data_IF_055410110127
#
_entry.id   IF_055410110127
#
_cell.length_a   1.000
_cell.length_b   1.000
_cell.length_c   1.000
_cell.angle_alpha   90.00
_cell.angle_beta   90.00
_cell.angle_gamma   90.00
#
_symmetry.space_group_name_H-M   'P 1'
#
loop_
_entity.id
_entity.type
_entity.pdbx_description
1 polymer ?
#
# COMPACT_ATOMS: atom_id res chain seq x y z
N UNK A 1 -19.36 9.88 -7.47
CA UNK A 1 -18.23 10.88 -8.67
C UNK A 1 -17.93 9.80 -9.29
N UNK A 2 -17.46 9.80 -10.96
CA UNK A 2 -16.90 9.01 -11.41
C UNK A 2 -15.73 7.97 -11.34
N UNK A 3 -15.21 7.28 -10.83
CA UNK A 3 -14.30 7.02 -10.49
C UNK A 3 -12.94 6.69 -11.02
N UNK A 4 -11.67 7.21 -10.97
CA UNK A 4 -10.35 7.74 -11.36
C UNK A 4 -9.71 6.61 -11.44
N UNK A 5 -8.40 6.19 -12.45
CA UNK A 5 -7.82 5.66 -12.47
C UNK A 5 -6.76 5.47 -13.58
N UNK A 6 -5.23 5.42 -12.90
CA UNK A 6 -4.04 5.49 -13.89
C UNK A 6 -3.79 3.78 -14.33
N UNK A 7 -3.73 4.03 -15.91
CA UNK A 7 -3.55 2.74 -16.68
C UNK A 7 -2.05 1.74 -16.03
N UNK A 8 -2.14 0.97 -15.63
CA UNK A 8 -0.84 -0.34 -15.26
C UNK A 8 -0.82 -0.02 -13.92
N UNK A 9 -1.43 1.06 -13.05
CA UNK A 9 -1.86 0.60 -11.47
C UNK A 9 -2.77 -0.28 -10.97
N UNK A 10 -2.77 -0.27 -10.13
CA UNK A 10 -3.91 -0.78 -8.78
C UNK A 10 -4.89 0.40 -8.69
N UNK A 11 -6.24 0.26 -8.73
CA UNK A 11 -7.56 0.78 -8.42
C UNK A 11 -8.35 0.24 -7.33
N UNK A 12 -8.61 0.31 -6.38
CA UNK A 12 -9.61 0.21 -4.93
C UNK A 12 -11.15 0.69 -5.84
N UNK A 13 -11.69 -0.80 -5.59
CA UNK A 13 -13.13 -0.69 -5.54
C UNK A 13 -14.16 -1.42 -4.82
N UNK A 14 -14.94 -0.71 -3.93
CA UNK A 14 -15.91 -0.83 -3.06
C UNK A 14 -17.06 -1.69 -4.08
N UNK A 15 -17.52 -3.03 -3.34
CA UNK A 15 -18.40 -3.38 -3.05
C UNK A 15 -19.31 -3.90 -2.24
N UNK A 16 -20.34 -3.08 -2.05
CA UNK A 16 -21.73 -3.38 -1.31
C UNK A 16 -22.65 -4.29 -1.24
N UNK A 17 -22.44 -5.66 -1.08
CA UNK A 17 -23.57 -6.28 -1.00
C UNK A 17 -24.33 -6.63 0.14
N UNK A 18 -25.69 -6.48 -0.38
CA UNK A 18 -26.74 -6.60 1.19
C UNK A 18 -27.66 -7.49 0.06
N UNK A 19 -27.80 -8.41 0.86
CA UNK A 19 -29.01 -9.33 1.21
C UNK A 19 -29.58 -9.71 2.53
N UNK A 20 -31.06 -9.56 1.90
CA UNK A 20 -32.17 -10.21 2.72
C UNK A 20 -31.60 -11.55 3.37
N UNK A 21 -31.13 -12.60 2.46
CA UNK A 21 -30.86 -13.68 2.59
C UNK A 21 -29.72 -14.61 2.56
N UNK A 22 -29.36 -15.52 3.70
CA UNK A 22 -28.06 -15.92 3.14
C UNK A 22 -28.54 -17.28 2.06
N UNK A 23 -28.17 -16.43 0.99
CA UNK A 23 -27.71 -17.64 0.23
C UNK A 23 -26.30 -17.39 -0.17
N UNK A 24 -25.51 -18.84 -0.94
CA UNK A 24 -24.12 -18.89 -1.76
C UNK A 24 -24.35 -17.91 -2.73
N UNK A 25 -23.55 -17.21 -3.34
CA UNK A 25 -23.54 -16.62 -3.96
C UNK A 25 -22.42 -15.97 -4.37
N UNK A 26 -21.74 -16.49 -6.04
CA UNK A 26 -20.70 -16.23 -6.76
C UNK A 26 -20.12 -14.91 -7.06
N UNK A 27 -19.70 -14.01 -6.72
CA UNK A 27 -18.94 -12.64 -7.24
C UNK A 27 -17.93 -12.79 -7.91
N UNK A 28 -18.58 -12.47 -9.07
CA UNK A 28 -17.18 -12.32 -10.67
C UNK A 28 -17.23 -11.20 -10.99
N UNK A 29 -15.33 -10.59 -10.82
CA UNK A 29 -15.68 -9.15 -11.04
C UNK A 29 -14.80 -9.69 -12.14
N UNK A 30 -15.31 -8.86 -13.37
CA UNK A 30 -14.70 -8.70 -14.37
C UNK A 30 -13.92 -7.55 -15.60
N UNK A 31 -13.12 -8.22 -15.79
CA UNK A 31 -12.47 -6.85 -17.41
C UNK A 31 -13.77 -6.54 -18.63
N UNK A 32 -13.66 -5.15 -19.46
CA UNK A 32 -13.90 -5.30 -20.32
C UNK A 32 -14.00 -6.47 -21.36
N UNK A 33 -13.37 -7.51 -21.44
CA UNK A 33 -13.29 -8.37 -22.54
C UNK A 33 -13.82 -9.72 -21.67
N UNK A 34 -14.42 -9.74 -20.88
CA UNK A 34 -15.28 -10.56 -19.97
C UNK A 34 -14.20 -11.78 -19.32
N UNK A 35 -12.98 -11.13 -18.84
CA UNK A 35 -12.05 -12.01 -18.28
C UNK A 35 -11.61 -11.74 -17.06
N UNK A 36 -12.85 -12.93 -16.22
CA UNK A 36 -12.15 -13.01 -14.52
C UNK A 36 -11.29 -12.44 -14.06
N UNK A 37 -11.01 -11.27 -13.03
CA UNK A 37 -10.09 -10.06 -12.32
C UNK A 37 -10.21 -11.06 -10.79
N UNK A 38 -11.47 -11.09 -10.67
CA UNK A 38 -11.62 -11.71 -8.81
C UNK A 38 -13.11 -12.69 -8.96
N UNK A 39 -12.35 -14.16 -8.10
CA UNK A 39 -14.07 -14.85 -7.89
C UNK A 39 -14.06 -14.82 -6.53
N UNK A 40 -14.80 -14.14 -5.87
CA UNK A 40 -15.26 -14.99 -4.54
C UNK A 40 -16.95 -15.70 -4.38
N UNK A 41 -16.43 -16.70 -3.51
CA UNK A 41 -17.73 -17.52 -3.21
C UNK A 41 -17.92 -16.76 -2.19
N UNK A 42 -19.48 -15.99 -1.90
CA UNK A 42 -19.60 -15.69 -0.55
C UNK A 42 -20.81 -16.59 0.03
N UNK A 43 -20.85 -16.80 1.45
CA UNK A 43 -21.20 -18.16 1.91
C UNK A 43 -22.22 -17.56 3.30
N UNK A 44 -22.49 -15.88 3.62
CA UNK A 44 -23.18 -15.64 4.43
C UNK A 44 -24.12 -14.87 4.34
N UNK A 45 -24.89 -14.61 5.69
CA UNK A 45 -25.28 -13.29 6.28
C UNK A 45 -25.13 -12.10 5.81
N UNK A 46 -25.91 -11.22 6.06
CA UNK A 46 -25.75 -9.88 6.07
C UNK A 46 -25.23 -9.19 4.87
N UNK A 47 -25.07 -7.48 5.18
CA UNK A 47 -24.32 -6.90 4.48
C UNK A 47 -22.71 -7.12 4.58
N UNK A 48 -22.35 -7.02 3.45
CA UNK A 48 -20.66 -6.64 3.42
C UNK A 48 -20.15 -6.30 2.12
N UNK A 49 -19.06 -5.44 2.75
CA UNK A 49 -18.76 -4.72 2.03
C UNK A 49 -16.88 -5.64 1.93
N UNK A 50 -17.07 -5.19 0.60
CA UNK A 50 -15.43 -5.99 -0.20
C UNK A 50 -15.04 -4.48 -0.86
N UNK A 51 -14.04 -4.78 -0.49
CA UNK A 51 -12.91 -3.80 -1.10
C UNK A 51 -11.59 -4.22 -1.60
N UNK A 52 -11.64 -4.30 -3.21
CA UNK A 52 -11.22 -5.13 -3.96
C UNK A 52 -10.24 -4.43 -4.80
N UNK A 53 -8.79 -4.61 -4.49
CA UNK A 53 -8.02 -4.18 -6.21
C UNK A 53 -8.18 -5.17 -7.58
N UNK A 54 -8.43 -3.48 -8.15
CA UNK A 54 -8.24 -3.84 -9.28
C UNK A 54 -7.37 -3.17 -10.53
N UNK A 55 -6.72 -3.77 -11.30
CA UNK A 55 -5.99 -3.27 -12.55
C UNK A 55 -6.96 -3.24 -14.08
N UNK A 56 -7.52 -2.38 -13.79
CA UNK A 56 -8.52 -1.38 -14.96
C UNK A 56 -7.95 -1.15 -16.25
N UNK A 57 -8.30 -2.26 -17.54
CA UNK A 57 -8.01 -1.82 -18.55
C UNK A 57 -8.19 -0.52 -19.49
N UNK A 58 -7.91 -0.09 -20.23
CA UNK A 58 -7.62 1.59 -21.07
C UNK A 58 -9.13 1.88 -21.08
N UNK A 59 -9.86 0.93 -21.48
CA UNK A 59 -11.53 1.80 -21.58
C UNK A 59 -12.05 1.92 -19.88
N UNK A 60 -11.21 1.29 -18.73
CA UNK A 60 -12.07 1.38 -17.80
C UNK A 60 -13.08 0.63 -17.23
N UNK A 61 -13.34 -0.03 -17.76
CA UNK A 61 -15.28 -0.76 -17.35
C UNK A 61 -15.05 -2.09 -16.69
N UNK A 62 -15.42 -1.66 -15.80
CA UNK A 62 -15.46 -3.11 -14.52
C UNK A 62 -16.80 -3.64 -14.26
N UNK A 63 -17.39 -5.02 -14.86
CA UNK A 63 -18.25 -5.81 -14.68
C UNK A 63 -18.49 -6.36 -13.57
N UNK A 64 -19.25 -6.13 -12.63
CA UNK A 64 -19.68 -6.82 -11.35
C UNK A 64 -20.45 -8.02 -11.33
N UNK A 65 -20.55 -8.79 -11.31
CA UNK A 65 -21.43 -10.00 -11.56
C UNK A 65 -21.80 -10.86 -10.54
N UNK A 66 -22.61 -11.19 -10.06
CA UNK A 66 -23.07 -11.86 -8.52
C UNK A 66 -24.84 -12.64 -9.29
N UNK A 67 -23.94 -14.03 -8.50
CA UNK A 67 -24.43 -15.06 -9.22
C UNK A 67 -25.11 -16.13 -8.07
N UNK A 68 -26.39 -16.07 -8.36
CA UNK A 68 -27.20 -16.86 -7.02
C UNK A 68 -27.53 -18.57 -7.42
N UNK A 69 -27.72 -19.27 -6.71
CA UNK A 69 -28.24 -20.58 -6.56
C UNK A 69 -29.17 -20.96 -7.70
N UNK A 70 -30.14 -19.96 -7.34
CA UNK A 70 -31.34 -20.14 -8.35
C UNK A 70 -31.19 -19.93 -8.96
N UNK A 71 -29.64 -19.79 -10.08
CA UNK A 71 -29.20 -19.06 -11.40
C UNK A 71 -29.87 -17.99 -11.50
N UNK A 72 -29.93 -17.04 -10.53
CA UNK A 72 -30.09 -15.39 -11.00
C UNK A 72 -28.79 -14.95 -10.80
N UNK A 73 -28.72 -13.93 -11.56
CA UNK A 73 -27.75 -13.14 -12.07
C UNK A 73 -27.65 -11.76 -12.03
N UNK A 74 -27.14 -11.00 -11.16
CA UNK A 74 -27.48 -9.46 -10.96
C UNK A 74 -26.08 -9.33 -11.79
N UNK A 75 -25.85 -8.41 -12.81
CA UNK A 75 -25.09 -8.00 -13.63
C UNK A 75 -24.82 -6.28 -13.26
N UNK A 76 -23.47 -5.74 -12.70
CA UNK A 76 -23.67 -4.09 -12.95
C UNK A 76 -22.29 -3.94 -13.51
N UNK A 77 -22.52 -2.56 -14.11
CA UNK A 77 -21.02 -2.31 -14.62
C UNK A 77 -20.48 -0.64 -14.54
N UNK A 78 -19.03 -0.47 -14.16
CA UNK A 78 -18.74 0.32 -13.15
C UNK A 78 -17.70 1.25 -14.73
N UNK A 79 -18.10 1.92 -14.41
CA UNK A 79 -17.32 2.78 -15.60
C UNK A 79 -16.35 3.70 -15.37
N UNK A 80 -15.25 3.30 -15.17
CA UNK A 80 -13.40 4.31 -14.66
C UNK A 80 -13.51 5.38 -15.46
N UNK A 81 -13.08 6.34 -15.45
CA UNK A 81 -12.69 7.40 -15.99
C UNK A 81 -11.09 7.22 -15.80
N UNK A 82 -10.37 6.85 -17.09
CA UNK A 82 -8.42 6.91 -17.13
C UNK A 82 -8.34 8.48 -16.90
N UNK A 83 -7.05 8.74 -16.26
CA UNK A 83 -6.25 9.87 -16.31
C UNK A 83 -5.00 9.13 -16.50
N UNK A 84 -3.68 10.29 -17.00
CA UNK A 84 -2.72 10.31 -17.18
C UNK A 84 -2.11 11.04 -16.13
N UNK A 85 -2.59 11.86 -15.73
CA UNK A 85 -2.23 12.68 -14.59
C UNK A 85 -1.84 12.17 -13.09
N UNK A 86 -0.76 12.15 -12.50
CA UNK A 86 -1.26 11.68 -11.41
C UNK A 86 -1.92 11.92 -10.29
N UNK A 87 -2.57 11.54 -9.15
CA UNK A 87 -4.18 11.57 -8.38
C UNK A 87 -3.41 12.10 -6.46
N UNK A 88 -4.09 12.93 -6.58
CA UNK A 88 -3.76 13.52 -5.36
C UNK A 88 -5.27 13.43 -4.56
N UNK A 89 -5.12 12.83 -3.35
CA UNK A 89 -6.57 12.63 -2.28
C UNK A 89 -6.47 13.55 -1.71
N UNK A 90 -7.64 14.33 -1.55
CA UNK A 90 -7.61 15.64 -0.53
C UNK A 90 -8.92 15.00 0.56
N UNK A 91 -8.95 14.95 1.64
CA UNK A 91 -9.98 14.70 2.49
C UNK A 91 -9.65 15.99 3.52
N UNK A 92 -10.67 16.95 3.55
CA UNK A 92 -10.13 18.25 4.52
C UNK A 92 -11.75 18.26 5.00
N UNK A 93 -12.05 19.06 5.88
CA UNK A 93 -13.51 19.15 6.67
C UNK A 93 -14.36 19.57 5.78
N UNK A 94 -15.95 19.24 5.81
CA UNK A 94 -16.32 19.77 4.42
C UNK A 94 -16.85 21.55 4.29
N UNK A 95 -16.67 22.08 5.23
CA UNK A 95 -16.74 23.96 5.10
C UNK A 95 -14.85 24.61 4.10
N UNK A 96 -14.03 23.61 4.12
CA UNK A 96 -13.17 23.99 3.51
C UNK A 96 -12.81 23.39 2.33
N UNK A 97 -13.81 22.62 1.67
CA UNK A 97 -13.81 21.53 0.15
C UNK A 97 -14.08 22.63 -0.95
N UNK A 98 -15.13 23.53 -0.82
CA UNK A 98 -15.78 24.35 -1.92
C UNK A 98 -14.44 25.63 -2.29
N UNK A 99 -13.66 25.78 -1.27
CA UNK A 99 -12.50 26.80 -1.42
C UNK A 99 -11.32 26.36 -2.23
N UNK A 100 -10.73 24.92 -1.56
CA UNK A 100 -9.88 24.10 -1.56
C UNK A 100 -9.97 23.87 -3.24
N UNK A 101 -10.94 23.20 -3.62
CA UNK A 101 -11.01 22.35 -5.03
C UNK A 101 -10.37 24.05 -5.88
N UNK A 102 -11.11 25.19 -5.65
CA UNK A 102 -10.72 26.46 -6.45
C UNK A 102 -9.08 26.44 -6.58
N UNK A 103 -8.63 26.22 -5.37
CA UNK A 103 -7.12 26.85 -5.12
C UNK A 103 -5.86 25.74 -5.83
N UNK A 104 -6.56 24.18 -5.50
CA UNK A 104 -5.84 23.08 -5.94
C UNK A 104 -5.59 22.99 -7.58
N UNK A 105 -7.30 23.49 -8.08
CA UNK A 105 -7.40 23.41 -9.97
C UNK A 105 -6.23 24.17 -10.56
N UNK A 106 -5.38 24.78 -9.97
CA UNK A 106 -4.83 25.63 -10.78
C UNK A 106 -3.11 25.02 -10.88
N UNK A 107 -3.12 23.92 -10.38
CA UNK A 107 -2.15 22.91 -10.57
C UNK A 107 -2.45 21.78 -11.90
N UNK A 108 -2.38 21.93 -13.33
CA UNK A 108 -3.21 21.30 -14.32
C UNK A 108 -2.37 20.40 -14.20
N UNK A 109 -1.33 19.85 -13.62
CA UNK A 109 -0.26 18.44 -13.41
C UNK A 109 -1.00 17.59 -12.72
N UNK A 110 -2.26 17.60 -12.06
CA UNK A 110 -2.96 16.53 -10.81
C UNK A 110 -4.24 16.92 -11.19
N UNK A 111 -4.78 15.23 -11.26
CA UNK A 111 -6.20 15.21 -10.39
C UNK A 111 -6.16 14.93 -9.46
N UNK A 112 -7.55 15.71 -9.13
CA UNK A 112 -7.38 15.92 -7.04
C UNK A 112 -8.54 15.61 -7.21
N UNK A 113 -9.05 14.07 -6.29
CA UNK A 113 -10.14 13.41 -5.52
C UNK A 113 -10.57 14.46 -4.24
N UNK A 114 -11.29 15.07 -4.42
CA UNK A 114 -12.39 14.88 -3.23
C UNK A 114 -12.58 13.91 -2.69
N UNK A 115 -12.41 13.92 -1.36
CA UNK A 115 -13.05 12.29 -0.82
C UNK A 115 -13.46 13.02 0.61
N UNK A 116 -14.59 11.80 1.91
CA UNK A 116 -14.54 11.93 3.14
C UNK A 116 -13.55 10.93 3.61
N UNK A 117 -13.56 11.00 4.80
CA UNK A 117 -12.24 10.02 5.42
C UNK A 117 -12.51 8.62 5.09
N UNK A 118 -13.96 8.17 4.94
CA UNK A 118 -14.65 7.05 4.45
C UNK A 118 -13.92 6.22 3.25
N UNK A 119 -13.69 7.42 2.39
CA UNK A 119 -13.49 7.72 1.24
C UNK A 119 -11.83 7.15 0.76
N UNK A 120 -11.58 6.88 1.91
CA UNK A 120 -9.94 6.30 1.64
C UNK A 120 -9.92 4.88 1.31
N UNK A 121 -8.68 4.89 1.08
CA UNK A 121 -8.23 3.63 0.08
C UNK A 121 -8.29 2.58 1.63
N UNK A 122 -9.04 1.27 1.44
CA UNK A 122 -8.48 0.29 2.24
C UNK A 122 -7.98 -0.77 2.22
N UNK A 123 -7.04 -0.95 1.01
CA UNK A 123 -5.93 -1.26 0.95
C UNK A 123 -4.76 -0.62 0.68
N UNK A 124 -3.69 -0.98 0.50
CA UNK A 124 -2.14 -0.89 0.12
C UNK A 124 -2.48 -0.71 -1.50
N UNK A 125 -3.06 -1.40 -2.09
CA UNK A 125 -3.10 -1.51 -3.73
C UNK A 125 -3.51 -0.26 -4.01
N UNK A 126 -4.86 0.41 -3.73
CA UNK A 126 -5.73 0.89 -3.81
C UNK A 126 -4.85 2.41 -3.68
N UNK A 127 -3.58 2.95 -3.63
CA UNK A 127 -2.48 3.92 -3.41
C UNK A 127 -2.11 3.81 -4.61
N UNK A 128 -2.25 2.49 -5.10
CA UNK A 128 -1.08 2.54 -6.99
C UNK A 128 -0.92 3.69 -7.65
N UNK A 129 -2.46 4.31 -7.83
CA UNK A 129 -2.03 5.43 -8.44
C UNK A 129 -2.21 6.82 -7.81
N UNK A 130 -2.08 6.82 -6.68
CA UNK A 130 -2.17 8.04 -5.47
C UNK A 130 -0.76 8.45 -5.66
N UNK A 131 -0.31 9.56 -5.92
CA UNK A 131 1.17 10.29 -5.97
C UNK A 131 1.11 11.01 -4.30
N UNK A 132 -0.05 11.89 -3.76
CA UNK A 132 0.09 12.30 -2.75
C UNK A 132 -1.36 12.46 -1.90
N UNK A 133 -1.35 12.59 -0.66
CA UNK A 133 -2.34 12.54 0.43
C UNK A 133 -2.45 14.06 1.30
N UNK A 134 -3.77 14.90 0.88
CA UNK A 134 -3.89 16.22 1.47
C UNK A 134 -5.25 15.49 2.94
N UNK A 135 -4.67 15.66 4.16
CA UNK A 135 -5.90 15.66 5.26
C UNK A 135 -5.74 16.40 6.27
N UNK A 136 -6.45 17.07 6.91
CA UNK A 136 -6.71 17.41 8.01
C UNK A 136 -6.37 16.04 9.23
N UNK A 137 -6.06 16.34 10.66
CA UNK A 137 -6.27 15.65 11.54
C UNK A 137 -7.47 14.82 12.32
N UNK A 138 -9.09 15.58 11.67
CA UNK A 138 -10.46 15.03 12.39
C UNK A 138 -9.83 13.59 11.04
N UNK A 139 -10.06 13.99 9.82
CA UNK A 139 -10.32 13.00 8.74
C UNK A 139 -9.00 11.70 9.19
N UNK A 140 -8.41 12.17 9.52
CA UNK A 140 -6.97 11.18 10.03
C UNK A 140 -7.56 10.41 11.00
N UNK A 141 -8.59 10.65 12.00
CA UNK A 141 -8.89 10.51 13.20
C UNK A 141 -9.98 9.31 12.82
N UNK A 142 -10.69 9.62 11.89
CA UNK A 142 -11.60 9.23 11.55
C UNK A 142 -12.03 7.91 10.44
N UNK A 143 -10.84 7.41 10.25
CA UNK A 143 -10.92 6.74 9.10
C UNK A 143 -10.74 5.03 10.16
N UNK A 144 -10.96 4.31 9.57
CA UNK A 144 -11.53 2.76 10.04
C UNK A 144 -9.48 2.30 9.99
N UNK A 145 -9.87 1.29 11.01
CA UNK A 145 -8.28 0.77 11.70
C UNK A 145 -7.81 0.28 9.92
N UNK A 146 -8.37 -0.92 8.73
CA UNK A 146 -7.74 -0.75 7.67
C UNK A 146 -7.22 0.17 6.71
N UNK A 147 -8.01 1.66 6.60
CA UNK A 147 -7.69 2.66 5.83
C UNK A 147 -6.52 3.07 6.02
N UNK A 148 -6.15 3.33 8.01
CA UNK A 148 -5.23 3.58 9.00
C UNK A 148 -4.11 2.75 8.82
N UNK A 149 -3.89 1.47 8.41
CA UNK A 149 -3.19 0.24 8.01
C UNK A 149 -2.77 1.03 6.67
N UNK A 150 -3.27 0.31 5.84
CA UNK A 150 -3.26 1.12 4.49
C UNK A 150 -2.61 2.13 4.23
N UNK A 151 -3.17 3.07 4.35
CA UNK A 151 -2.43 4.49 4.62
C UNK A 151 -1.21 5.07 4.75
N UNK A 152 -0.75 3.63 6.33
CA UNK A 152 0.29 3.77 6.83
C UNK A 152 1.50 3.01 6.19
N UNK A 153 1.32 1.59 5.48
CA UNK A 153 1.19 1.36 4.40
C UNK A 153 1.80 2.12 3.26
N UNK A 154 1.50 2.99 2.66
CA UNK A 154 1.56 3.80 1.67
C UNK A 154 3.25 4.76 2.09
N UNK A 155 2.86 5.33 3.34
CA UNK A 155 3.89 6.02 4.08
C UNK A 155 4.99 5.28 4.04
N UNK A 156 4.74 4.32 4.46
CA UNK A 156 6.17 3.38 5.03
C UNK A 156 6.67 3.10 3.06
N UNK A 157 6.21 3.30 2.28
CA UNK A 157 6.70 3.20 0.80
C UNK A 157 6.74 4.71 0.40
N UNK A 158 7.67 5.60 1.18
CA UNK A 158 7.57 6.88 0.48
C UNK A 158 6.39 7.62 -0.23
N UNK A 159 5.26 7.41 0.69
CA UNK A 159 4.36 8.36 0.10
C UNK A 159 4.13 9.17 0.72
N UNK A 160 3.87 10.42 -0.38
CA UNK A 160 3.82 11.98 0.43
C UNK A 160 2.14 12.47 1.31
N UNK A 161 2.45 13.01 2.42
CA UNK A 161 1.34 13.31 3.56
C UNK A 161 1.44 14.74 3.51
N UNK A 162 0.54 15.98 3.01
CA UNK A 162 0.56 17.06 3.41
C UNK A 162 -1.16 17.05 4.77
N UNK A 163 -0.60 17.36 6.02
CA UNK A 163 -1.57 17.23 7.06
C UNK A 163 -1.90 19.15 7.12
N UNK A 164 -3.18 19.42 7.23
CA UNK A 164 -3.78 21.13 7.83
C UNK A 164 -3.24 20.95 9.24
N UNK A 165 -2.83 21.89 9.58
CA UNK A 165 -2.27 22.48 10.66
C UNK A 165 -1.63 21.98 12.01
N UNK A 166 -1.02 20.47 11.34
CA UNK A 166 -0.53 19.80 12.32
C UNK A 166 0.79 20.19 12.65
N UNK A 167 0.78 19.84 14.19
CA UNK A 167 1.81 20.23 15.26
C UNK A 167 3.20 19.55 14.90
N UNK A 168 4.14 19.93 14.95
CA UNK A 168 5.62 19.33 14.19
C UNK A 168 5.62 18.05 15.62
N UNK A 169 5.09 18.02 16.46
CA UNK A 169 5.31 16.37 17.65
C UNK A 169 4.14 15.87 16.64
N UNK A 170 3.28 15.83 15.94
CA UNK A 170 2.12 15.00 14.92
C UNK A 170 3.11 14.90 13.73
N UNK A 171 3.88 15.64 13.18
CA UNK A 171 4.62 15.28 11.88
C UNK A 171 5.32 13.95 12.15
N UNK A 172 6.54 14.43 13.41
CA UNK A 172 7.42 13.60 14.06
C UNK A 172 7.27 12.44 13.66
N UNK A 173 6.20 11.82 15.34
CA UNK A 173 5.37 10.92 14.99
C UNK A 173 5.05 10.19 13.96
N UNK A 174 4.34 10.67 13.22
CA UNK A 174 3.90 10.33 11.71
C UNK A 174 5.18 9.40 10.28
N UNK A 175 6.32 10.61 10.37
CA UNK A 175 7.81 10.53 10.21
C UNK A 175 8.49 9.31 10.59
N UNK A 176 8.31 8.82 11.84
CA UNK A 176 9.21 7.82 12.72
C UNK A 176 8.15 6.80 12.34
N UNK A 177 7.13 6.20 11.56
CA UNK A 177 6.62 4.93 11.23
C UNK A 177 7.24 5.37 9.63
N UNK A 178 7.63 6.36 8.71
CA UNK A 178 7.52 6.63 7.43
C UNK A 178 8.11 6.18 6.79
N UNK A 179 8.31 5.90 5.30
CA UNK A 179 9.78 5.76 4.87
C UNK A 179 10.22 6.60 4.29
N UNK A 180 11.61 6.88 3.72
CA UNK A 180 12.24 7.97 3.70
C UNK A 180 12.63 8.85 5.00
N UNK A 181 12.81 8.22 6.05
CA UNK A 181 13.27 8.86 7.04
C UNK A 181 11.82 10.26 7.62
N UNK A 182 10.92 10.00 7.06
CA UNK A 182 9.62 11.06 7.42
C UNK A 182 9.49 12.13 6.74
N UNK A 183 10.54 12.41 5.52
CA UNK A 183 10.75 13.90 4.69
C UNK A 183 9.76 13.97 4.01
N UNK A 184 8.89 13.16 3.38
CA UNK A 184 7.55 12.98 2.53
C UNK A 184 6.30 13.83 3.47
N UNK A 185 6.30 13.42 4.64
CA UNK A 185 5.32 14.25 6.06
C UNK A 185 5.70 15.56 5.82
N UNK A 186 4.60 16.50 5.73
CA UNK A 186 4.56 18.24 5.89
C UNK A 186 3.49 18.89 6.58
N UNK A 187 3.10 19.70 7.59
CA UNK A 187 2.14 20.53 7.42
C UNK A 187 2.16 21.38 6.76
N UNK A 188 0.97 22.14 6.57
CA UNK A 188 0.80 23.39 5.87
C UNK A 188 -0.93 24.24 6.67
N UNK A 189 -0.30 25.33 6.53
CA UNK A 189 -0.84 26.58 7.37
C UNK A 189 -2.20 27.33 6.52
N UNK A 190 -1.92 27.26 4.98
CA UNK A 190 -2.68 27.69 4.13
C UNK A 190 -2.76 26.61 2.76
N UNK A 191 -4.16 26.44 2.18
CA UNK A 191 -4.27 25.75 1.03
C UNK A 191 -3.13 26.47 -0.12
N UNK A 192 -2.84 27.58 -0.07
CA UNK A 192 -1.94 28.03 -1.29
C UNK A 192 -0.59 27.71 -1.40
N UNK A 193 -0.61 27.23 -0.21
CA UNK A 193 0.94 26.67 -0.12
C UNK A 193 0.93 25.37 -0.61
N UNK A 194 0.16 24.58 -1.00
CA UNK A 194 0.30 23.12 -1.20
C UNK A 194 0.76 22.79 -2.59
N UNK A 195 0.28 23.90 -3.77
CA UNK A 195 1.44 23.54 -4.97
C UNK A 195 3.04 23.31 -4.51
N UNK A 196 3.56 24.68 -3.68
CA UNK A 196 4.59 24.65 -3.87
C UNK A 196 5.67 23.42 -2.72
N UNK A 197 4.81 22.88 -1.75
CA UNK A 197 5.19 21.58 -0.95
C UNK A 197 5.03 20.61 -1.81
N UNK A 198 4.12 20.44 -2.47
CA UNK A 198 4.11 19.78 -3.42
C UNK A 198 4.91 18.76 -4.57
N UNK A 199 5.80 20.13 -4.80
CA UNK A 199 6.56 20.43 -6.01
C UNK A 199 8.44 20.18 -4.98
N UNK A 200 8.48 20.90 -3.86
CA UNK A 200 9.44 20.62 -3.18
C UNK A 200 9.93 19.14 -2.73
N UNK A 201 8.52 18.22 -2.61
CA UNK A 201 8.36 16.77 -1.69
C UNK A 201 8.46 15.69 -2.91
N UNK A 202 7.95 16.48 -4.25
CA UNK A 202 8.30 15.25 -5.75
C UNK A 202 9.64 15.22 -5.78
N UNK A 203 10.63 16.55 -5.87
CA UNK A 203 12.43 16.20 -5.77
C UNK A 203 12.98 15.59 -4.21
N UNK A 204 12.68 15.58 -3.47
CA UNK A 204 13.07 14.51 -2.69
C UNK A 204 12.84 13.60 -2.64
N UNK A 205 11.62 12.56 -3.73
CA UNK A 205 11.32 11.46 -3.92
C UNK A 205 12.35 10.27 -4.92
N UNK A 206 12.65 9.49 -4.01
CA UNK A 206 13.40 8.44 -4.26
C UNK A 206 12.96 8.25 -5.97
N UNK A 207 14.36 7.98 -6.89
CA UNK A 207 13.45 7.66 -8.17
C UNK A 207 13.05 6.37 -7.86
N UNK A 208 11.94 6.16 -9.20
CA UNK A 208 11.15 4.53 -8.98
C UNK A 208 11.71 3.58 -9.33
N UNK A 209 12.74 2.27 -8.79
CA UNK A 209 13.20 1.53 -9.02
C UNK A 209 12.75 1.15 -10.50
N UNK A 210 13.35 0.69 -11.51
CA UNK A 210 12.97 0.20 -12.87
C UNK A 210 12.41 -0.75 -12.62
N UNK A 211 11.14 -1.34 -13.66
CA UNK A 211 10.35 -2.51 -13.64
C UNK A 211 11.54 -3.47 -13.77
N UNK A 212 11.29 -4.92 -13.44
CA UNK A 212 11.58 -6.50 -13.61
C UNK A 212 12.24 -6.51 -14.91
N UNK A 213 10.97 -5.74 -15.87
CA UNK A 213 10.94 -6.41 -17.58
C UNK A 213 11.89 -5.22 -18.01
N UNK A 214 12.30 -3.76 -17.10
CA UNK A 214 13.71 -2.96 -17.89
C UNK A 214 14.74 -3.38 -17.59
N UNK A 215 14.83 -4.33 -16.60
CA UNK A 215 16.17 -4.87 -15.85
C UNK A 215 16.12 -6.21 -16.89
N UNK A 216 15.51 -6.58 -17.44
CA UNK A 216 15.65 -7.45 -18.40
C UNK A 216 16.02 -7.20 -19.66
N UNK A 217 15.61 -5.60 -20.17
CA UNK A 217 16.40 -4.93 -21.13
C UNK A 217 17.79 -4.39 -21.30
N UNK A 218 17.89 -3.98 -19.65
CA UNK A 218 19.24 -3.67 -19.22
C UNK A 218 20.40 -5.36 -19.16
N UNK A 219 19.92 -6.27 -19.35
CA UNK A 219 20.36 -7.36 -19.21
C UNK A 219 20.97 -7.68 -20.52
N UNK A 220 20.09 -7.85 -21.84
CA UNK A 220 20.03 -8.06 -23.09
C UNK A 220 20.87 -7.25 -23.76
N UNK A 221 21.21 -5.91 -22.96
CA UNK A 221 21.92 -4.76 -23.92
C UNK A 221 23.43 -4.77 -24.01
N UNK A 222 23.75 -5.45 -22.87
CA UNK A 222 25.25 -6.11 -22.50
C UNK A 222 26.05 -7.00 -21.79
N UNK A 223 25.23 -8.14 -22.16
CA UNK A 223 25.35 -9.57 -20.95
C UNK A 223 26.70 -9.82 -21.17
N UNK A 224 27.76 -9.57 -22.51
CA UNK A 224 29.07 -9.94 -22.89
C UNK A 224 30.43 -9.22 -21.70
N UNK A 225 29.73 -8.11 -21.40
CA UNK A 225 31.01 -7.47 -20.53
C UNK A 225 30.38 -7.01 -18.97
N UNK A 226 29.28 -6.84 -18.65
CA UNK A 226 28.92 -6.66 -17.49
C UNK A 226 28.85 -7.97 -16.30
N UNK A 227 29.07 -9.28 -17.05
CA UNK A 227 28.63 -10.82 -15.83
C UNK A 227 30.96 -10.83 -15.63
N UNK A 228 31.69 -10.27 -16.59
CA UNK A 228 32.99 -10.35 -16.02
C UNK A 228 32.96 -9.60 -15.77
N UNK A 229 32.88 -7.76 -15.76
CA UNK A 229 33.07 -6.82 -14.47
C UNK A 229 32.36 -6.90 -13.30
N UNK A 230 31.17 -7.45 -13.05
CA UNK A 230 30.68 -8.00 -12.12
C UNK A 230 31.31 -8.78 -11.41
N UNK A 231 32.17 -10.12 -12.02
CA UNK A 231 32.75 -11.35 -11.36
C UNK A 231 34.41 -10.87 -10.59
N UNK A 232 34.71 -9.79 -11.64
CA UNK A 232 35.91 -9.32 -11.02
C UNK A 232 35.81 -8.34 -9.58
N UNK A 233 34.78 -6.78 -10.30
CA UNK A 233 34.60 -6.48 -8.91
C UNK A 233 34.04 -6.92 -7.38
N UNK A 234 33.19 -8.46 -7.48
CA UNK A 234 32.63 -9.00 -6.26
C UNK A 234 34.43 -10.39 -6.05
N UNK A 235 35.07 -10.59 -6.92
CA UNK A 235 36.57 -11.00 -6.25
C UNK A 235 37.70 -9.72 -5.63
N UNK A 236 37.73 -8.77 -6.08
CA UNK A 236 38.74 -7.96 -5.74
C UNK A 236 38.02 -7.17 -4.36
N UNK A 237 36.58 -7.38 -4.30
CA UNK A 237 35.72 -6.90 -2.77
C UNK A 237 36.53 -8.04 -1.58
N UNK A 238 36.29 -9.26 -2.16
CA UNK A 238 36.51 -10.20 -1.42
C UNK A 238 38.00 -10.55 -0.99
N UNK A 239 38.75 -10.28 -2.21
CA UNK A 239 40.36 -10.14 -2.01
C UNK A 239 40.44 -8.96 -1.08
N UNK A 240 40.52 -7.72 -1.01
CA UNK A 240 40.05 -6.64 -0.13
C UNK A 240 39.76 -6.91 1.56
N UNK A 241 38.56 -7.77 1.57
CA UNK A 241 37.71 -8.54 2.46
C UNK A 241 38.77 -9.73 3.63
N UNK A 242 39.19 -10.26 2.46
CA UNK A 242 40.10 -10.63 3.36
C UNK A 242 41.83 -10.33 3.64
N UNK A 243 41.95 -10.17 3.12
CA UNK A 243 43.76 -9.04 3.40
C UNK A 243 43.36 -8.80 4.41
N UNK A 244 42.74 -8.48 5.56
CA UNK A 244 42.70 -8.00 6.98
C UNK A 244 42.60 -9.16 7.27
N UNK A 245 41.62 -10.29 7.69
CA UNK A 245 41.39 -11.35 8.02
C UNK A 245 42.80 -12.48 7.73
N UNK A 246 43.97 -12.11 6.62
CA UNK A 246 44.80 -13.02 6.30
C UNK A 246 45.90 -11.83 7.20
N UNK A 247 46.02 -10.87 7.38
CA UNK A 247 47.24 -10.33 7.99
C UNK A 247 46.74 -10.46 9.73
N UNK A 248 45.54 -10.47 9.57
CA UNK A 248 45.20 -10.87 11.60
C UNK A 248 45.93 -12.25 11.67
N UNK A 249 45.40 -13.18 10.53
CA UNK A 249 46.20 -14.79 11.06
C UNK A 249 47.73 -14.57 11.28
N UNK A 250 48.31 -14.06 10.16
CA UNK A 250 49.73 -14.13 10.45
C UNK A 250 50.07 -13.01 11.81
N UNK A 251 49.50 -12.84 12.24
CA UNK A 251 49.56 -11.76 13.57
C UNK A 251 49.57 -12.67 14.76
N UNK A 252 48.47 -13.46 14.51
CA UNK A 252 47.68 -14.46 15.64
C UNK A 252 48.90 -15.43 15.77
N UNK A 253 49.35 -16.03 14.52
CA UNK A 253 50.59 -17.21 14.09
C UNK A 253 52.25 -16.51 14.90
N UNK A 254 52.05 -15.79 14.48
CA UNK A 254 53.40 -15.12 15.27
C UNK A 254 53.29 -14.42 16.98
N UNK A 255 52.35 -14.40 17.39
CA UNK A 255 51.91 -13.79 18.82
C UNK A 255 52.07 -15.66 19.65
N UNK A 256 51.20 -16.00 18.85
CA UNK A 256 50.80 -17.68 19.57
C UNK A 256 52.54 -18.68 19.55
N UNK A 257 53.81 -18.56 18.56
CA UNK A 257 54.43 -18.86 18.27
C UNK A 257 55.71 -18.35 19.77
N UNK A 258 54.76 -17.07 20.09
CA UNK A 258 55.23 -16.55 21.55
C UNK A 258 55.21 -16.41 22.68
N UNK A 259 54.12 -17.15 22.91
CA UNK A 259 53.27 -17.13 24.33
C UNK A 259 53.63 -19.09 24.49
N UNK A 260 54.03 -19.80 24.02
CA UNK A 260 53.77 -21.29 24.51
C UNK A 260 54.63 -21.34 26.03
N UNK A 261 55.45 -20.37 26.79
CA UNK A 261 55.52 -20.26 27.65
C UNK A 261 54.64 -19.67 28.84
N UNK A 262 53.87 -20.80 29.50
CA UNK A 262 53.63 -20.28 30.50
C UNK A 262 52.18 -19.98 30.75
N UNK A 263 50.99 -20.72 31.73
CA UNK A 263 49.89 -20.43 32.19
C UNK A 263 48.99 -21.44 31.40
N UNK A 264 48.95 -22.64 32.52
CA UNK A 264 47.66 -23.81 32.65
C UNK A 264 46.87 -22.89 33.61
N UNK A 265 45.72 -22.27 33.62
CA UNK A 265 44.51 -22.63 34.37
C UNK A 265 43.47 -22.59 34.12
N UNK A 266 42.54 -23.70 34.75
CA UNK A 266 40.53 -23.99 34.93
C UNK A 266 40.28 -22.60 35.35
N UNK A 267 39.02 -22.17 34.89
CA UNK A 267 37.57 -22.31 35.32
C UNK A 267 36.30 -22.44 34.15
N UNK A 268 35.43 -22.98 34.83
CA UNK A 268 33.98 -23.55 35.00
C UNK A 268 33.13 -22.19 34.83
N UNK A 269 32.34 -23.00 33.65
CA UNK A 269 30.99 -21.75 33.38
C UNK A 269 29.80 -21.84 34.54
N UNK A 270 28.67 -21.50 34.23
CA UNK A 270 27.52 -22.33 33.97
C UNK A 270 26.46 -21.91 32.77
N UNK A 271 25.42 -22.45 32.38
CA UNK A 271 24.18 -22.87 31.93
C UNK A 271 23.07 -22.09 31.91
N UNK A 272 22.59 -21.23 30.94
CA UNK A 272 21.08 -20.75 31.40
C UNK A 272 20.18 -21.73 30.03
N UNK A 273 18.85 -21.75 31.02
CA UNK A 273 17.75 -22.30 30.57
C UNK A 273 17.23 -21.33 29.27
N UNK A 274 16.02 -21.90 29.05
CA UNK A 274 14.71 -21.54 27.57
C UNK A 274 13.71 -21.85 28.66
N UNK A 275 12.54 -21.71 28.82
CA UNK A 275 11.44 -21.27 28.89
C UNK A 275 10.27 -21.10 27.83
N UNK A 276 9.32 -22.30 27.38
CA UNK A 276 8.67 -21.97 26.38
C UNK A 276 7.15 -22.11 26.66
N UNK A 277 6.55 -21.45 26.64
CA UNK A 277 4.84 -21.65 26.17
C UNK A 277 4.37 -20.71 25.09
N UNK A 278 3.04 -22.00 24.89
CA UNK A 278 2.53 -21.46 23.31
C UNK A 278 0.89 -22.23 24.34
N UNK A 279 -0.43 -21.28 23.88
CA UNK A 279 -1.25 -22.28 23.40
C UNK A 279 -2.63 -21.50 22.66
N UNK A 280 -3.13 -22.15 21.53
CA UNK A 280 -4.11 -21.62 20.47
C UNK A 280 -5.30 -22.18 21.12
N UNK A 281 -5.94 -22.22 19.28
CA UNK A 281 -7.63 -22.89 19.56
C UNK A 281 -9.10 -22.39 18.61
N UNK A 282 -9.95 -21.90 18.84
CA UNK A 282 -10.69 -22.83 17.19
C UNK A 282 -12.23 -22.93 17.03
N UNK A 283 -12.31 -22.59 16.10
CA UNK A 283 -13.92 -23.19 15.00
C UNK A 283 -15.08 -22.79 15.87
N UNK A 284 -15.87 -21.97 14.98
CA UNK A 284 -17.06 -23.01 14.00
C UNK A 284 -18.28 -23.08 14.36
N UNK A 285 -19.62 -22.40 13.74
CA UNK A 285 -20.84 -23.51 13.94
C UNK A 285 -21.78 -22.40 12.77
N UNK A 286 -22.38 -23.61 12.42
CA UNK A 286 -23.71 -23.05 10.45
C UNK A 286 -24.63 -23.79 11.51
N UNK A 287 -26.14 -22.85 10.51
CA UNK A 287 -27.13 -23.66 10.32
C UNK A 287 -28.50 -22.79 9.89
N UNK A 288 -29.68 -22.87 9.18
CA UNK A 288 -30.45 -23.00 8.19
C UNK A 288 -31.34 -22.05 8.04
N UNK A 289 -32.06 -21.57 6.67
CA UNK A 289 -32.92 -20.94 5.66
C UNK A 289 -34.02 -20.61 5.81
N UNK A 290 -34.69 -19.11 5.97
CA UNK A 290 -36.19 -19.63 5.44
C UNK A 290 -36.34 -17.57 4.79
N UNK A 291 -36.90 -17.40 3.51
CA UNK A 291 -36.48 -16.03 3.09
C UNK A 291 -38.69 -15.38 3.16
N UNK A 292 -37.95 -14.28 2.87
CA UNK A 292 -39.12 -12.82 2.85
C UNK A 292 -38.69 -11.62 1.84
N UNK A 293 -39.16 -11.41 0.83
CA UNK A 293 -38.27 -10.55 0.27
C UNK A 293 -38.78 -9.00 0.51
N UNK A 294 -38.88 -8.08 1.65
CA UNK A 294 -38.79 -6.46 2.05
C UNK A 294 -37.87 -5.40 1.07
N UNK A 295 -39.19 -4.78 0.01
CA UNK A 295 -38.66 -3.39 -0.60
C UNK A 295 -39.12 -2.41 0.46
N UNK A 296 -37.74 -1.41 0.69
CA UNK A 296 -37.95 -0.28 1.32
C UNK A 296 -37.17 0.54 0.61
N UNK A 297 -37.54 2.04 0.81
CA UNK A 297 -37.32 3.04 -0.12
C UNK A 297 -36.43 4.00 1.33
N UNK A 298 -35.63 4.97 0.16
CA UNK A 298 -34.94 5.95 0.47
C UNK A 298 -34.26 6.17 1.67
N UNK A 299 -32.75 5.72 1.67
CA UNK A 299 -31.94 7.20 2.28
C UNK A 299 -30.79 7.36 1.28
N UNK A 300 -30.33 9.13 1.53
CA UNK A 300 -29.48 9.21 0.41
C UNK A 300 -28.07 9.59 1.41
N UNK A 301 -27.45 9.02 0.89
CA UNK A 301 -25.51 8.82 0.83
C UNK A 301 -24.97 8.36 -0.87
N UNK A 302 -24.56 8.81 -0.90
CA UNK A 302 -23.85 8.92 -2.02
C UNK A 302 -22.03 8.34 -1.76
N UNK A 303 -21.95 7.06 -2.18
CA UNK A 303 -22.15 6.54 -3.73
C UNK A 303 -20.30 6.47 -4.22
N UNK A 304 -19.64 5.56 -4.39
CA UNK A 304 -19.15 4.54 -5.20
C UNK A 304 -19.75 3.94 -6.28
#
# INVERSE_FOLDING_TARGET
MLGKFQPGTTTETGVEIVSSHAARADLTISDANGRTIHHLQLNEHARKKLWIGIKPKKDGSVTVTLTAPSEKTLTHSITLTTTRLPITLVSIAPGERKRSTAQLKTAEENVIVMLSSAGFPHTTQGYGAVQSVITDLESLAALEQRQSEALGQYLAGCGILLLDKASSSVVERLGRSAGCGGQLIRSYDQLSEIPQLLQQLDELRPPRLPESKTLALLTNSLPHLAVPLYLFGYLLLMMLLALPLLTAATGLVVWWSGTVQGGSSLHSGPKRRQEILSPGWRRSNTAVVTAEVFRRRHLPGIWL
#
